data_IF_253907657071
#
_entry.id   IF_253907657071
#
_cell.length_a   1.000
_cell.length_b   1.000
_cell.length_c   1.000
_cell.angle_alpha   90.00
_cell.angle_beta   90.00
_cell.angle_gamma   90.00
#
_symmetry.space_group_name_H-M   'P 1'
#
loop_
_entity.id
_entity.type
_entity.pdbx_description
1 polymer ?
#
# COMPACT_ATOMS: atom_id res chain seq x y z
N UNK A 1 74.19 40.73 -18.83
CA UNK A 1 73.19 40.69 -17.67
C UNK A 1 71.30 41.06 -18.60
N UNK A 2 70.56 40.04 -18.36
CA UNK A 2 69.53 40.21 -19.37
C UNK A 2 68.30 41.05 -19.53
N UNK A 3 68.33 41.92 -20.89
CA UNK A 3 67.62 42.53 -21.03
C UNK A 3 65.78 42.96 -20.94
N UNK A 4 65.91 44.18 -20.66
CA UNK A 4 64.78 44.59 -20.72
C UNK A 4 63.87 44.47 -21.89
N UNK A 5 62.61 45.10 -22.14
CA UNK A 5 61.29 45.22 -23.09
C UNK A 5 61.41 44.17 -23.87
N UNK A 6 60.02 44.03 -24.08
CA UNK A 6 58.70 43.97 -25.69
C UNK A 6 57.24 43.52 -24.51
N UNK A 7 56.95 44.88 -25.25
CA UNK A 7 55.66 45.01 -25.20
C UNK A 7 54.80 44.19 -26.40
N UNK A 8 53.53 44.22 -26.63
CA UNK A 8 52.28 43.40 -27.22
C UNK A 8 52.20 42.11 -27.85
N UNK A 9 51.30 41.38 -27.59
CA UNK A 9 50.14 41.18 -28.50
C UNK A 9 50.56 39.76 -28.26
N UNK A 10 48.84 39.45 -28.02
CA UNK A 10 47.70 38.24 -27.98
C UNK A 10 46.53 38.29 -26.88
N UNK A 11 45.40 38.84 -27.99
CA UNK A 11 44.47 38.00 -28.84
C UNK A 11 43.56 37.60 -27.04
N UNK A 12 42.46 38.45 -26.92
CA UNK A 12 40.86 37.64 -26.89
C UNK A 12 40.80 36.43 -26.23
N UNK A 13 40.03 35.91 -25.25
CA UNK A 13 40.06 34.58 -24.58
C UNK A 13 39.45 34.86 -23.85
N UNK A 14 37.96 34.97 -23.26
CA UNK A 14 37.25 34.91 -22.39
C UNK A 14 36.97 33.26 -22.13
N UNK A 15 36.88 32.84 -21.15
CA UNK A 15 37.07 31.31 -20.89
C UNK A 15 36.62 30.90 -19.15
N UNK A 16 35.26 31.27 -19.17
CA UNK A 16 34.34 30.61 -18.30
C UNK A 16 34.27 29.22 -18.42
N UNK A 17 35.26 28.64 -17.94
CA UNK A 17 34.66 27.15 -17.72
C UNK A 17 33.94 26.90 -16.94
N UNK A 18 32.59 26.59 -17.21
CA UNK A 18 30.91 26.22 -16.69
C UNK A 18 31.21 25.17 -16.89
N UNK A 19 31.52 24.76 -14.83
CA UNK A 19 31.61 23.32 -14.17
C UNK A 19 29.75 23.20 -14.23
N UNK A 20 29.49 22.25 -14.74
CA UNK A 20 27.79 21.93 -14.83
C UNK A 20 28.14 20.61 -14.25
N UNK A 21 27.81 20.85 -12.94
CA UNK A 21 27.55 19.38 -12.13
C UNK A 21 26.34 18.63 -12.53
N UNK A 22 26.90 17.42 -12.52
CA UNK A 22 25.68 16.18 -13.75
C UNK A 22 24.92 15.83 -12.07
N UNK A 23 23.51 16.44 -13.14
CA UNK A 23 22.40 15.91 -11.37
C UNK A 23 22.85 14.21 -11.57
N UNK A 24 22.81 13.41 -10.52
CA UNK A 24 22.53 12.15 -10.28
C UNK A 24 21.05 11.96 -10.51
N UNK A 25 20.33 11.65 -11.28
CA UNK A 25 18.95 11.29 -11.11
C UNK A 25 19.03 9.93 -10.94
N UNK A 26 19.17 9.18 -9.73
CA UNK A 26 18.54 8.16 -9.73
C UNK A 26 18.09 7.61 -8.25
N UNK A 27 16.64 7.72 -8.30
CA UNK A 27 15.56 7.37 -6.62
C UNK A 27 14.72 6.62 -7.85
N UNK A 28 14.87 5.22 -7.23
CA UNK A 28 14.02 4.00 -7.73
C UNK A 28 14.09 3.95 -6.05
N UNK A 29 12.94 4.06 -5.72
CA UNK A 29 13.02 3.85 -4.32
C UNK A 29 11.70 3.84 -4.11
N UNK A 30 10.29 2.85 -4.20
CA UNK A 30 9.63 2.34 -4.12
C UNK A 30 8.90 1.11 -3.24
N UNK A 31 10.05 1.36 -2.27
CA UNK A 31 9.71 0.83 -0.71
C UNK A 31 8.37 1.23 0.11
N UNK A 32 7.83 0.33 0.27
CA UNK A 32 7.14 0.79 1.41
C UNK A 32 7.33 1.60 2.51
N UNK A 33 6.93 2.55 2.80
CA UNK A 33 7.75 3.24 4.02
C UNK A 33 6.67 3.07 5.39
N UNK A 34 6.82 2.82 6.43
CA UNK A 34 6.51 2.39 7.76
C UNK A 34 6.36 3.78 8.52
N UNK A 35 5.77 3.98 9.45
CA UNK A 35 4.91 4.58 10.36
C UNK A 35 4.85 4.19 11.56
N UNK A 36 4.73 5.40 12.36
CA UNK A 36 3.81 4.31 14.17
C UNK A 36 2.71 5.71 14.21
N UNK A 37 1.54 4.85 14.63
CA UNK A 37 0.36 5.87 14.76
C UNK A 37 0.67 5.93 16.48
N UNK A 38 0.18 7.42 17.27
CA UNK A 38 0.82 7.48 18.24
C UNK A 38 -1.06 7.69 18.66
N UNK A 39 -1.73 7.54 17.65
CA UNK A 39 -3.61 7.03 18.50
C UNK A 39 -3.28 5.97 19.10
N UNK A 40 -4.79 6.07 20.24
CA UNK A 40 -5.13 4.83 20.61
C UNK A 40 -6.01 3.59 19.82
N UNK A 41 -6.04 2.61 19.48
CA UNK A 41 -5.21 2.13 19.53
C UNK A 41 -3.84 1.92 18.56
N UNK A 42 -2.53 1.70 19.35
CA UNK A 42 -1.45 1.74 18.56
C UNK A 42 -1.68 1.19 17.37
N UNK A 43 -0.52 1.53 16.19
CA UNK A 43 -1.12 0.66 15.01
C UNK A 43 0.20 1.27 14.33
N UNK A 44 0.72 0.25 13.24
CA UNK A 44 1.64 0.78 12.22
C UNK A 44 0.95 1.24 11.05
N UNK A 45 1.07 2.57 10.60
CA UNK A 45 0.98 3.17 9.31
C UNK A 45 1.93 2.74 8.02
N UNK A 46 1.48 2.12 7.20
CA UNK A 46 2.61 1.84 5.65
C UNK A 46 1.29 2.00 5.07
N UNK A 47 2.78 2.81 4.00
CA UNK A 47 2.42 3.38 2.97
C UNK A 47 3.38 3.53 1.75
N UNK A 48 2.73 2.86 0.62
CA UNK A 48 3.67 2.33 -0.64
C UNK A 48 3.08 3.55 -2.11
N UNK A 49 4.04 4.68 -1.51
CA UNK A 49 3.79 5.46 -2.81
C UNK A 49 2.37 6.29 -2.28
N UNK A 50 1.35 6.56 -3.40
CA UNK A 50 0.32 7.44 -3.59
C UNK A 50 -0.91 6.34 -3.42
N UNK A 51 -0.47 4.54 -4.41
CA UNK A 51 -1.46 4.08 -4.11
C UNK A 51 -1.91 3.21 -3.43
N UNK A 52 -1.51 2.88 -2.00
CA UNK A 52 -1.59 2.09 -1.12
C UNK A 52 -1.33 2.77 0.31
N UNK A 53 -2.61 2.60 1.08
CA UNK A 53 -1.97 2.83 2.60
C UNK A 53 -3.05 1.99 3.45
N UNK A 54 -1.47 1.12 4.42
CA UNK A 54 -2.42 0.46 4.84
C UNK A 54 -2.44 0.74 6.79
N UNK A 55 -3.39 0.28 7.61
CA UNK A 55 -3.29 0.98 9.32
C UNK A 55 -3.04 -0.92 9.77
N UNK A 56 -2.27 -1.20 10.26
CA UNK A 56 -1.62 -2.55 10.58
C UNK A 56 -2.08 -2.74 12.33
N UNK A 57 -2.80 -3.25 12.51
CA UNK A 57 -2.80 -3.46 13.90
C UNK A 57 -1.59 -4.26 14.79
N UNK A 58 -1.41 -4.17 15.79
CA UNK A 58 0.07 -4.60 16.35
C UNK A 58 0.08 -5.94 16.16
N UNK A 59 -1.02 -6.84 16.33
CA UNK A 59 -0.71 -8.44 16.25
C UNK A 59 -0.64 -9.18 14.60
N UNK A 60 -1.18 -8.05 13.82
CA UNK A 60 -1.56 -8.35 12.53
C UNK A 60 0.34 -8.52 11.69
N UNK A 61 0.02 -9.65 11.07
CA UNK A 61 1.20 -10.37 10.28
C UNK A 61 0.83 -10.27 9.30
N UNK A 62 1.66 -9.52 8.57
CA UNK A 62 1.78 -8.73 7.05
C UNK A 62 3.12 -9.51 6.01
N UNK A 63 2.93 -9.12 4.86
CA UNK A 63 4.01 -9.55 4.11
C UNK A 63 3.21 -8.87 2.89
N UNK A 64 4.53 -7.99 2.15
CA UNK A 64 4.29 -7.15 0.92
C UNK A 64 4.99 -7.38 -0.16
N UNK A 65 4.69 -7.66 -1.35
CA UNK A 65 5.08 -8.36 -2.46
C UNK A 65 5.30 -6.67 -3.61
N UNK A 66 6.02 -6.10 -3.79
CA UNK A 66 6.18 -4.95 -4.82
C UNK A 66 6.05 -5.50 -5.74
N UNK A 67 5.83 -4.36 -7.08
CA UNK A 67 5.90 -4.66 -8.23
C UNK A 67 6.99 -3.56 -8.78
N UNK A 68 7.87 -4.18 -9.55
CA UNK A 68 8.85 -3.01 -9.98
C UNK A 68 8.28 -2.27 -10.82
N UNK A 69 8.64 -1.37 -10.59
CA UNK A 69 8.89 0.19 -11.05
C UNK A 69 6.94 0.79 -10.90
N UNK A 70 6.00 0.01 -10.41
CA UNK A 70 4.54 0.95 -9.84
C UNK A 70 4.94 0.89 -8.28
N UNK A 71 3.57 1.78 -7.93
CA UNK A 71 3.43 2.25 -6.71
C UNK A 71 2.23 0.72 -5.83
N UNK A 72 2.01 0.76 -6.50
CA UNK A 72 0.77 -0.71 -5.58
C UNK A 72 1.41 -1.46 -5.91
N UNK A 73 1.36 -2.41 -5.08
CA UNK A 73 2.57 -3.40 -4.41
C UNK A 73 0.98 -4.69 -5.20
N UNK A 74 1.94 -5.90 -5.74
CA UNK A 74 1.35 -6.72 -6.33
C UNK A 74 0.44 -7.44 -5.35
N UNK A 75 0.79 -8.46 -3.77
CA UNK A 75 0.31 -8.48 -3.09
C UNK A 75 0.55 -8.17 -2.15
N UNK A 76 -0.55 -8.46 -1.19
CA UNK A 76 -0.41 -7.95 0.45
C UNK A 76 -0.62 -9.11 1.35
N UNK A 77 -0.20 -9.55 1.61
CA UNK A 77 -0.34 -11.59 2.54
C UNK A 77 -0.62 -11.38 3.73
N UNK A 78 -1.94 -11.26 4.52
CA UNK A 78 -2.44 -11.24 6.20
C UNK A 78 -2.26 -12.77 6.53
N UNK A 79 -1.50 -13.16 7.01
CA UNK A 79 -1.36 -14.23 7.80
C UNK A 79 -2.34 -14.51 8.81
N UNK A 80 -2.40 -13.16 9.94
CA UNK A 80 -3.11 -13.57 11.01
C UNK A 80 -3.18 -12.13 11.19
N UNK A 81 -4.69 -11.89 12.32
CA UNK A 81 -4.81 -10.30 12.53
C UNK A 81 -5.67 -9.58 11.15
N UNK A 82 -5.87 -7.86 11.72
CA UNK A 82 -6.54 -7.35 11.04
C UNK A 82 -5.93 -5.72 10.48
N UNK A 83 -6.21 -6.14 9.25
CA UNK A 83 -5.66 -4.70 8.77
C UNK A 83 -6.88 -3.72 7.88
N UNK A 84 -6.60 -2.60 8.08
CA UNK A 84 -7.50 -1.92 7.53
C UNK A 84 -6.94 -0.93 6.09
N UNK A 85 -7.12 -1.22 5.03
CA UNK A 85 -6.36 -0.84 3.67
C UNK A 85 -7.50 0.30 2.65
N UNK A 86 -6.51 1.02 2.28
CA UNK A 86 -6.82 1.97 1.78
C UNK A 86 -6.47 2.21 0.51
N UNK A 87 -6.90 1.67 -0.88
CA UNK A 87 -6.28 1.72 -2.58
C UNK A 87 -6.69 2.67 -2.97
N UNK A 88 -5.60 3.48 -3.93
CA UNK A 88 -6.16 4.75 -4.50
C UNK A 88 -6.36 3.86 -5.63
N UNK A 89 -7.75 4.85 -6.67
CA UNK A 89 -8.23 4.21 -8.03
C UNK A 89 -6.88 4.63 -8.79
N UNK A 90 -7.20 4.17 -10.28
CA UNK A 90 -6.15 4.76 -11.17
C UNK A 90 -4.86 4.05 -11.27
N UNK A 91 -4.47 3.32 -10.12
CA UNK A 91 -3.37 1.93 -10.14
C UNK A 91 -3.47 0.82 -10.50
N UNK A 92 -2.56 -0.48 -10.81
CA UNK A 92 -2.83 -1.13 -11.11
C UNK A 92 -3.80 -1.97 -9.47
N UNK A 93 -4.22 -2.84 -10.02
CA UNK A 93 -5.03 -3.75 -8.78
C UNK A 93 -4.12 -4.04 -7.76
N UNK A 94 -4.14 -4.01 -6.53
CA UNK A 94 -3.85 -4.85 -5.56
C UNK A 94 -4.42 -6.00 -5.04
N UNK A 95 -3.67 -7.38 -4.85
CA UNK A 95 -4.50 -8.58 -4.39
C UNK A 95 -4.16 -8.60 -2.69
N UNK A 96 -5.00 -8.41 -1.88
CA UNK A 96 -4.64 -8.78 -0.35
C UNK A 96 -5.04 -10.31 -0.74
N UNK A 97 -4.08 -11.46 0.09
CA UNK A 97 -4.62 -12.46 0.73
C UNK A 97 -4.12 -12.84 1.77
N UNK A 98 -5.07 -13.95 2.56
CA UNK A 98 -5.18 -14.35 3.46
C UNK A 98 -5.01 -16.13 3.47
N UNK A 99 -4.94 -17.04 4.51
CA UNK A 99 -5.33 -18.17 4.32
C UNK A 99 -6.64 -18.70 4.04
N UNK A 100 -7.74 -17.99 4.05
CA UNK A 100 -8.85 -18.23 3.56
C UNK A 100 -9.13 -17.27 2.42
N UNK A 101 -9.31 -16.26 2.17
CA UNK A 101 -9.72 -15.39 1.03
C UNK A 101 -8.52 -14.72 0.44
N UNK A 102 -9.06 -14.04 -0.88
CA UNK A 102 -8.34 -13.31 -1.80
C UNK A 102 -9.12 -12.25 -2.03
N UNK A 103 -8.73 -11.16 -1.80
CA UNK A 103 -10.14 -9.73 -2.06
C UNK A 103 -9.10 -9.12 -3.20
N UNK A 104 -9.54 -8.50 -4.18
CA UNK A 104 -9.37 -7.59 -5.42
C UNK A 104 -9.81 -6.56 -5.53
N UNK A 105 -8.85 -5.49 -5.90
CA UNK A 105 -10.19 -4.03 -5.64
C UNK A 105 -9.40 -2.82 -6.76
N UNK A 106 -10.17 -1.94 -6.60
CA UNK A 106 -9.16 -0.28 -7.12
C UNK A 106 -10.20 0.35 -6.26
N UNK A 107 -9.66 1.42 -6.11
CA UNK A 107 -10.40 2.43 -5.47
C UNK A 107 -11.43 2.37 -4.05
N UNK A 108 -10.77 1.74 -3.25
CA UNK A 108 -11.65 1.20 -2.16
C UNK A 108 -10.53 1.28 -0.80
N UNK A 109 -11.96 1.61 0.63
CA UNK A 109 -11.47 1.28 1.79
C UNK A 109 -11.75 0.17 2.47
N UNK A 110 -11.53 -0.56 3.03
CA UNK A 110 -12.10 -1.64 3.64
C UNK A 110 -11.04 -2.75 4.54
N UNK A 111 -11.41 -3.59 5.43
CA UNK A 111 -11.09 -4.12 6.55
C UNK A 111 -10.75 -5.98 6.17
N UNK A 112 -9.67 -6.14 6.02
CA UNK A 112 -9.41 -7.42 6.09
C UNK A 112 -9.04 -7.90 7.40
N UNK A 113 -9.60 -9.44 8.13
CA UNK A 113 -9.28 -9.84 9.46
C UNK A 113 -9.09 -11.14 9.34
N UNK A 114 -7.81 -11.72 9.59
CA UNK A 114 -7.00 -12.92 8.74
C UNK A 114 -7.04 -13.46 10.62
N UNK A 115 -8.67 -14.44 10.51
CA UNK A 115 -8.34 -15.36 11.88
C UNK A 115 -8.34 -16.82 11.66
N UNK A 116 -7.87 -17.41 12.40
CA UNK A 116 -7.54 -18.75 12.23
C UNK A 116 -8.21 -19.59 11.74
N UNK A 117 -9.69 -19.66 11.64
CA UNK A 117 -10.26 -19.99 11.09
C UNK A 117 -11.29 -19.88 10.03
N UNK A 118 -11.36 -18.66 10.02
CA UNK A 118 -11.72 -17.17 8.79
C UNK A 118 -10.83 -16.01 8.62
N UNK A 119 -11.76 -16.03 7.23
CA UNK A 119 -11.44 -14.27 7.07
C UNK A 119 -12.20 -13.61 6.75
N UNK A 120 -12.86 -12.42 7.43
CA UNK A 120 -13.56 -11.29 7.43
C UNK A 120 -13.12 -10.31 6.68
N UNK A 121 -14.00 -9.99 5.85
CA UNK A 121 -13.96 -8.49 5.02
C UNK A 121 -15.02 -7.53 5.35
N UNK A 122 -14.81 -6.28 5.29
CA UNK A 122 -15.56 -5.28 5.72
C UNK A 122 -15.60 -4.35 4.54
N UNK A 123 -16.32 -4.09 4.10
CA UNK A 123 -16.46 -2.47 3.38
C UNK A 123 -16.79 -1.50 3.71
N UNK A 124 -15.92 -0.27 3.70
CA UNK A 124 -16.06 0.94 4.03
C UNK A 124 -16.39 2.04 3.03
N UNK A 125 -15.72 1.99 2.02
CA UNK A 125 -15.63 2.82 0.53
C UNK A 125 -15.40 2.05 -0.55
N UNK A 126 -16.40 1.88 -1.54
CA UNK A 126 -16.38 1.58 -2.93
C UNK A 126 -16.33 -0.09 -2.55
N UNK A 127 -16.24 -0.74 -4.04
CA UNK A 127 -16.37 -2.42 -4.25
C UNK A 127 -15.34 -3.15 -4.11
N UNK A 128 -15.44 -4.36 -2.67
CA UNK A 128 -14.66 -5.70 -2.92
C UNK A 128 -15.26 -6.78 -3.26
N UNK A 129 -14.38 -7.24 -4.56
CA UNK A 129 -14.65 -8.56 -4.54
C UNK A 129 -13.70 -9.53 -4.38
N UNK A 130 -14.89 -10.82 -3.30
CA UNK A 130 -13.59 -11.31 -2.26
C UNK A 130 -14.27 -13.04 -2.69
N UNK A 131 -12.72 -13.83 -2.88
CA UNK A 131 -13.28 -15.27 -3.25
C UNK A 131 -11.84 -16.24 -2.33
N UNK A 132 -12.45 -17.50 -2.68
CA UNK A 132 -11.20 -17.97 -2.11
C UNK A 132 -10.27 -18.51 -2.40
N UNK A 133 -8.86 -18.94 -2.67
CA UNK A 133 -8.13 -19.20 -3.04
C UNK A 133 -8.12 -19.99 -4.40
N UNK A 134 -8.87 -21.66 -3.82
CA UNK A 134 -8.86 -22.05 -4.65
C UNK A 134 -10.58 -22.13 -5.30
N UNK A 135 -11.00 -21.49 -5.45
CA UNK A 135 -12.32 -21.19 -5.94
C UNK A 135 -12.46 -20.35 -6.68
N UNK A 136 -12.63 -20.07 -7.65
CA UNK A 136 -13.03 -18.61 -8.87
C UNK A 136 -14.63 -18.15 -8.58
N UNK A 137 -15.19 -18.76 -7.32
CA UNK A 137 -16.48 -18.26 -7.20
C UNK A 137 -16.12 -16.60 -6.20
N UNK A 138 -16.73 -15.46 -6.62
CA UNK A 138 -16.45 -14.43 -6.36
C UNK A 138 -17.50 -13.58 -5.70
N UNK A 139 -17.82 -13.19 -4.77
CA UNK A 139 -18.84 -12.19 -4.06
C UNK A 139 -17.97 -10.65 -4.17
N UNK A 140 -19.50 -9.99 -4.71
CA UNK A 140 -18.76 -8.31 -4.82
C UNK A 140 -19.44 -7.82 -3.71
N UNK A 141 -18.78 -7.16 -2.53
CA UNK A 141 -19.34 -6.38 -1.39
C UNK A 141 -19.20 -4.86 -1.41
N UNK A 142 -20.85 -4.26 -1.20
CA UNK A 142 -20.69 -3.11 -1.10
C UNK A 142 -20.09 -2.25 -0.24
N UNK A 143 -20.64 -0.78 0.05
CA UNK A 143 -20.05 -0.29 1.30
C UNK A 143 -21.52 -0.89 2.63
N UNK A 144 -20.40 -1.04 3.82
CA UNK A 144 -21.17 -1.83 4.54
C UNK A 144 -21.35 -2.75 5.28
N UNK A 145 -20.97 -3.61 3.49
CA UNK A 145 -21.65 -4.91 3.27
C UNK A 145 -20.00 -5.95 4.11
N UNK A 146 -19.91 -7.09 4.22
CA UNK A 146 -19.08 -8.06 5.15
C UNK A 146 -19.56 -9.32 4.43
N UNK A 147 -18.28 -10.09 4.55
CA UNK A 147 -18.17 -11.58 4.70
C UNK A 147 -17.34 -12.15 5.32
N UNK A 148 -17.31 -13.51 5.54
CA UNK A 148 -16.95 -14.54 6.28
C UNK A 148 -16.53 -15.61 5.23
N UNK A 149 -15.47 -15.66 5.26
CA UNK A 149 -14.69 -17.02 4.59
C UNK A 149 -14.49 -17.85 4.93
N UNK A 150 -15.45 -18.39 5.64
CA UNK A 150 -14.93 -20.19 6.44
C UNK A 150 -14.78 -21.44 5.15
N UNK A 151 -13.26 -22.36 5.88
CA UNK A 151 -13.60 -23.27 4.54
C UNK A 151 -14.62 -24.34 4.77
N UNK A 152 -15.31 -24.67 3.46
CA UNK A 152 -16.24 -25.77 3.49
C UNK A 152 -17.86 -25.17 3.42
N UNK A 153 -18.37 -23.61 3.97
CA UNK A 153 -19.60 -23.16 4.09
C UNK A 153 -19.60 -22.20 2.80
N UNK A 154 -20.92 -22.03 2.28
CA UNK A 154 -21.26 -21.28 1.34
C UNK A 154 -20.99 -19.92 1.67
N UNK A 155 -20.14 -19.21 0.49
CA UNK A 155 -19.62 -18.17 0.60
C UNK A 155 -20.19 -17.33 0.46
N UNK A 156 -21.08 -15.67 1.38
CA UNK A 156 -22.14 -15.48 0.82
C UNK A 156 -21.64 -13.36 1.54
N UNK A 157 -22.69 -12.83 0.72
CA UNK A 157 -22.86 -11.51 1.16
C UNK A 157 -23.67 -10.97 2.47
N UNK A 158 -23.41 -10.18 3.39
CA UNK A 158 -24.06 -10.22 4.71
C UNK A 158 -24.01 -8.24 5.13
N UNK A 159 -24.90 -7.84 5.36
CA UNK A 159 -25.05 -7.02 5.96
C UNK A 159 -24.52 -7.18 7.42
N UNK A 160 -24.11 -6.90 8.01
CA UNK A 160 -23.22 -7.06 9.96
C UNK A 160 -23.76 -5.84 10.20
N UNK A 161 -24.36 -6.37 11.50
CA UNK A 161 -25.01 -5.36 12.47
C UNK A 161 -24.17 -4.36 12.91
N UNK A 162 -24.23 -3.23 13.75
CA UNK A 162 -23.88 -2.16 14.06
C UNK A 162 -22.53 -2.22 15.04
N UNK A 163 -22.99 -2.90 15.99
CA UNK A 163 -22.34 -3.67 17.25
C UNK A 163 -20.84 -4.67 16.18
N UNK A 164 -20.98 -5.44 15.58
CA UNK A 164 -19.80 -6.19 14.92
C UNK A 164 -19.64 -5.36 14.04
N UNK A 165 -19.37 -4.78 13.15
CA UNK A 165 -18.86 -3.51 12.61
C UNK A 165 -18.05 -2.41 13.15
N UNK A 166 -18.74 -1.82 14.29
CA UNK A 166 -17.83 -0.92 15.67
C UNK A 166 -16.47 -1.59 16.31
N UNK A 167 -17.12 -2.87 16.40
CA UNK A 167 -16.19 -3.45 17.27
C UNK A 167 -14.71 -4.31 16.18
N UNK A 168 -14.72 -4.03 14.89
CA UNK A 168 -13.90 -4.12 14.06
C UNK A 168 -13.26 -2.69 13.91
N UNK A 169 -14.40 -1.57 13.65
CA UNK A 169 -13.42 -0.33 13.55
C UNK A 169 -12.97 0.20 14.37
N UNK A 170 -13.22 -0.23 15.72
CA UNK A 170 -12.46 0.43 17.38
C UNK A 170 -10.82 -0.22 17.46
N UNK A 171 -11.05 -1.84 16.39
CA UNK A 171 -9.24 -1.87 16.40
C UNK A 171 -8.61 -0.84 15.58
N UNK A 172 -8.96 0.48 15.21
CA UNK A 172 -8.57 1.19 14.25
C UNK A 172 -8.73 2.34 14.65
N UNK A 173 -9.22 2.57 16.18
CA UNK A 173 -9.31 3.89 16.60
C UNK A 173 -10.96 4.59 15.57
N UNK A 174 -11.45 4.00 15.18
CA UNK A 174 -12.81 4.42 14.59
C UNK A 174 -14.03 4.06 15.15
#
# INVERSE_FOLDING_TARGET
MRRLEAYLKEFAGFLAAVFSTLLIGAQVAHSCEISTSENTPPREIITCGDAVTIEREPAAELQITERPNEAAPRVIEVQGGAILINISPGHSPTEVRTPHAIATVRGTKYIVDAGAEQTSVFVLEGDVNVRRPNDPTTVTLEVGEGTDVTPGEPLAVRKWGAARAEALLARFGR
#
